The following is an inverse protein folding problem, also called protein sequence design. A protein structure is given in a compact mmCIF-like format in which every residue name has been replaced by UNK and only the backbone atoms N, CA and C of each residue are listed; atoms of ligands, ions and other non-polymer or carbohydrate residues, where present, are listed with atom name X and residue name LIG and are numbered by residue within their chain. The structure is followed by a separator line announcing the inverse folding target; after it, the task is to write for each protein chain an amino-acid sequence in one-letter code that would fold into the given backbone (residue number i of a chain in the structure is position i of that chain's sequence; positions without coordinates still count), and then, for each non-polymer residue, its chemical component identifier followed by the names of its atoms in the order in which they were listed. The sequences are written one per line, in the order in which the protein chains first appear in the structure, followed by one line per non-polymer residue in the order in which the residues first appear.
data_IF_098231440832
#
_entry.id   IF_098231440832
#
_cell.length_a   1.000
_cell.length_b   1.000
_cell.length_c   1.000
_cell.angle_alpha   90.00
_cell.angle_beta   90.00
_cell.angle_gamma   90.00
#
_symmetry.space_group_name_H-M   'P 1'
#
loop_
_entity.id
_entity.type
_entity.pdbx_description
1 polymer ?
#
# COMPACT_ATOMS: atom_id res chain seq x y z
N UNK A 1 16.46 12.69 2.45
CA UNK A 1 16.55 11.10 1.90
C UNK A 1 15.40 10.86 1.17
N UNK A 2 15.95 10.44 0.04
CA UNK A 2 15.53 10.56 -1.46
C UNK A 2 14.38 9.17 -1.46
N UNK A 3 14.34 8.29 -0.48
CA UNK A 3 13.67 7.27 -0.24
C UNK A 3 12.48 7.86 1.05
N UNK A 4 10.99 7.72 0.47
CA UNK A 4 9.92 7.79 1.96
C UNK A 4 9.81 6.35 1.81
N UNK A 5 9.61 5.74 2.68
CA UNK A 5 9.36 4.11 3.47
C UNK A 5 8.17 4.28 3.95
N UNK A 6 7.20 3.20 3.80
CA UNK A 6 5.93 3.39 4.74
C UNK A 6 6.11 2.21 5.50
N UNK A 7 4.94 2.06 6.60
CA UNK A 7 4.52 0.42 7.44
C UNK A 7 2.69 0.91 7.23
N UNK A 8 2.10 -0.56 6.71
CA UNK A 8 0.85 -0.95 6.57
C UNK A 8 0.65 -1.54 7.95
N UNK A 9 -0.23 -0.60 9.04
CA UNK A 9 -0.37 -1.50 9.91
C UNK A 9 -2.34 -2.20 10.22
N UNK A 10 -2.48 -2.97 10.61
CA UNK A 10 -4.29 -3.22 10.99
C UNK A 10 -4.76 -2.08 11.94
N UNK A 11 -5.96 -2.55 12.41
CA UNK A 11 -6.36 -1.72 13.18
C UNK A 11 -5.89 -1.37 15.14
N UNK A 12 -5.32 -2.42 15.33
CA UNK A 12 -4.30 -2.90 16.37
C UNK A 12 -3.36 -1.77 16.22
N UNK A 13 -2.78 -1.17 15.22
CA UNK A 13 -1.38 -0.89 15.13
C UNK A 13 -0.26 -1.35 14.89
N UNK A 14 -0.33 -3.55 14.44
CA UNK A 14 0.72 -3.88 14.43
C UNK A 14 0.89 -4.25 13.00
N UNK A 15 2.31 -4.32 12.02
CA UNK A 15 2.04 -4.22 11.31
C UNK A 15 1.37 -6.09 10.56
N UNK A 16 0.95 -5.36 9.21
CA UNK A 16 0.19 -6.44 8.84
C UNK A 16 0.39 -6.57 7.13
N UNK A 17 0.40 -7.32 7.01
CA UNK A 17 0.61 -8.54 4.98
C UNK A 17 -0.76 -8.15 4.51
N UNK A 18 -1.92 -8.28 5.40
CA UNK A 18 -2.79 -8.16 4.86
C UNK A 18 -3.14 -6.68 3.51
N UNK A 19 -2.86 -6.10 5.02
CA UNK A 19 -3.04 -4.67 4.96
C UNK A 19 -1.77 -4.39 3.72
N UNK A 20 -1.06 -4.94 3.86
CA UNK A 20 0.06 -4.57 2.85
C UNK A 20 -0.08 -4.93 1.70
N UNK A 21 -0.76 -5.91 1.21
CA UNK A 21 -1.40 -6.32 0.16
C UNK A 21 -2.51 -5.61 -0.78
N UNK A 22 -3.46 -5.40 0.52
CA UNK A 22 -4.26 -4.32 0.68
C UNK A 22 -4.12 -3.13 -0.10
N UNK A 23 -2.77 -2.54 0.47
CA UNK A 23 -2.41 -0.93 0.01
C UNK A 23 -1.76 -1.22 -1.31
N UNK A 24 -1.13 -1.65 -1.67
CA UNK A 24 0.01 -2.20 -2.68
C UNK A 24 -1.05 -2.49 -4.02
N UNK A 25 -2.06 -3.56 -3.92
CA UNK A 25 -2.68 -3.60 -5.18
C UNK A 25 -3.55 -2.12 -5.29
N UNK A 26 -4.00 -1.31 -4.56
CA UNK A 26 -4.68 0.01 -4.57
C UNK A 26 -3.62 0.87 -5.45
N UNK A 27 -2.19 0.94 -5.29
CA UNK A 27 -1.68 1.44 -6.01
C UNK A 27 -1.21 0.88 -7.86
N UNK A 28 -1.60 -0.26 -7.57
CA UNK A 28 -1.33 -1.36 -8.81
C UNK A 28 -2.42 -1.18 -9.68
N UNK A 29 -3.83 -0.93 -9.69
CA UNK A 29 -4.63 -0.68 -10.02
C UNK A 29 -5.10 0.52 -10.12
N UNK A 30 -4.36 1.77 -9.52
CA UNK A 30 -4.57 3.09 -10.36
C UNK A 30 -3.18 3.07 -10.65
N UNK A 31 -2.34 2.05 -11.24
CA UNK A 31 -0.60 2.32 -12.20
C UNK A 31 0.29 3.07 -11.32
N UNK A 32 0.45 2.99 -10.45
CA UNK A 32 1.55 3.06 -9.20
C UNK A 32 2.51 2.23 -8.77
N UNK A 33 3.43 1.91 -9.23
CA UNK A 33 4.25 0.51 -8.68
C UNK A 33 5.48 1.15 -7.59
N UNK A 34 4.87 1.14 -6.08
CA UNK A 34 5.53 1.80 -5.37
C UNK A 34 5.37 0.81 -4.08
N UNK A 35 6.31 0.16 -4.11
CA UNK A 35 6.66 -0.50 -2.89
C UNK A 35 7.70 0.11 -1.78
N UNK A 36 8.23 1.08 -2.21
CA UNK A 36 8.38 2.71 -1.02
C UNK A 36 8.12 3.85 -2.81
N UNK A 37 8.47 4.51 -1.88
CA UNK A 37 8.92 6.36 -3.03
C UNK A 37 9.96 6.96 -3.46
N UNK A 38 10.35 6.73 -4.35
CA UNK A 38 11.93 7.55 -4.71
C UNK A 38 11.62 8.73 -5.86
N UNK A 39 11.81 9.94 -5.56
CA UNK A 39 11.51 10.51 -6.29
C UNK A 39 13.02 11.08 -6.69
N UNK A 40 12.60 11.18 -8.21
CA UNK A 40 14.09 11.37 -9.40
C UNK A 40 13.42 12.83 -10.02
N UNK A 41 14.71 13.14 -10.71
CA UNK A 41 14.38 14.40 -11.74
C UNK A 41 13.93 13.69 -13.18
N UNK A 42 13.46 12.58 -13.30
CA UNK A 42 12.68 11.95 -14.18
C UNK A 42 11.16 12.05 -14.41
N UNK A 43 10.77 12.49 -12.76
CA UNK A 43 9.47 12.52 -12.66
C UNK A 43 8.85 14.05 -12.60
N UNK A 44 8.05 14.58 -13.58
CA UNK A 44 7.02 15.60 -13.72
C UNK A 44 6.09 15.78 -12.50
N UNK A 45 5.66 17.11 -12.45
CA UNK A 45 4.22 17.39 -11.64
C UNK A 45 3.11 16.91 -11.79
N UNK A 46 2.93 16.27 -12.89
CA UNK A 46 1.86 15.28 -13.39
C UNK A 46 2.30 13.93 -13.09
N UNK A 47 3.11 13.45 -12.65
CA UNK A 47 3.37 11.83 -12.79
C UNK A 47 3.32 12.04 -10.83
N UNK A 48 3.93 13.10 -10.31
CA UNK A 48 3.70 13.56 -8.89
C UNK A 48 2.10 13.61 -8.37
N UNK A 49 1.61 14.36 -8.62
CA UNK A 49 -0.28 14.73 -8.67
C UNK A 49 -1.11 13.19 -9.01
N UNK A 50 -0.70 12.69 -10.09
CA UNK A 50 -1.41 11.23 -9.98
C UNK A 50 -0.91 10.19 -9.08
N UNK A 51 0.20 10.17 -8.96
CA UNK A 51 0.81 9.58 -7.98
C UNK A 51 0.04 9.85 -6.11
N UNK A 52 -0.18 10.91 -5.95
CA UNK A 52 -0.37 11.89 -4.59
C UNK A 52 -2.23 11.14 -4.97
N UNK A 53 -2.94 11.17 -6.00
CA UNK A 53 -4.54 11.36 -6.26
C UNK A 53 -4.46 9.78 -6.01
N UNK A 54 -3.66 8.55 -6.72
CA UNK A 54 -3.40 7.26 -6.18
C UNK A 54 -3.57 6.73 -4.74
N UNK A 55 -2.76 8.14 -4.08
CA UNK A 55 -1.72 7.21 -2.77
C UNK A 55 -3.58 7.58 -1.78
N UNK A 56 -4.16 8.92 -1.93
CA UNK A 56 -5.63 9.27 -1.69
C UNK A 56 -6.77 8.50 -1.76
N UNK A 57 -6.40 7.62 -2.60
CA UNK A 57 -7.37 6.60 -3.46
C UNK A 57 -7.42 5.09 -2.50
N UNK A 58 -6.10 5.08 -2.52
CA UNK A 58 -5.97 3.89 -1.70
C UNK A 58 -6.02 4.17 0.22
N UNK A 59 -5.64 5.27 0.57
CA UNK A 59 -6.06 5.61 1.78
C UNK A 59 -7.40 5.33 2.18
N UNK A 60 -8.26 6.22 1.73
CA UNK A 60 -9.70 5.57 1.40
C UNK A 60 -9.98 4.32 1.82
N UNK A 61 -9.97 3.61 1.27
CA UNK A 61 -10.00 2.23 0.92
C UNK A 61 -9.28 1.35 2.21
N UNK A 62 -8.21 1.66 2.57
CA UNK A 62 -7.56 1.21 3.45
C UNK A 62 -8.68 1.51 4.87
N UNK A 63 -8.82 2.98 4.65
CA UNK A 63 -9.64 3.23 5.59
C UNK A 63 -10.97 1.94 6.36
N UNK A 64 -11.81 2.41 5.25
CA UNK A 64 -12.75 1.71 4.99
C UNK A 64 -12.63 -0.54 5.80
N UNK A 65 -11.34 -0.72 5.25
CA UNK A 65 -10.92 -2.09 5.48
C UNK A 65 -10.18 -2.07 7.04
N UNK A 66 -10.20 -0.85 7.45
CA UNK A 66 -9.73 -0.82 9.40
C UNK A 66 -10.82 -0.84 9.85
N UNK A 67 -12.06 -0.36 9.08
CA UNK A 67 -13.15 0.26 10.28
C UNK A 67 -14.19 -1.42 10.25
N UNK A 68 -14.11 -2.25 9.15
CA UNK A 68 -14.44 -3.71 8.89
C UNK A 68 -13.37 -4.19 9.98
N UNK A 69 -12.44 -3.91 10.68
CA UNK A 69 -11.57 -4.88 10.70
C UNK A 69 -11.36 -6.25 9.74
N UNK A 70 -11.59 -6.00 8.76
CA UNK A 70 -11.10 -6.72 7.36
C UNK A 70 -11.00 -6.67 6.21
N UNK A 71 -9.72 -6.96 5.31
CA UNK A 71 -9.01 -6.28 4.40
C UNK A 71 -10.11 -7.15 3.08
N UNK A 72 -10.23 -8.17 3.24
CA UNK A 72 -10.29 -9.37 2.51
C UNK A 72 -11.66 -8.69 1.28
N UNK A 73 -12.51 -8.19 1.32
CA UNK A 73 -13.27 -7.65 0.80
C UNK A 73 -12.33 -6.75 -0.67
N UNK A 74 -11.61 -5.79 -0.13
CA UNK A 74 -10.72 -5.59 -1.66
C UNK A 74 -9.15 -6.15 -2.04
N UNK A 75 -8.82 -7.19 -1.53
CA UNK A 75 -7.75 -7.50 -1.89
C UNK A 75 -7.59 -8.51 -3.16
N UNK A 76 -9.08 -8.80 -3.49
CA UNK A 76 -9.58 -9.27 -4.21
C UNK A 76 -8.06 -11.28 -4.75
N UNK A 77 -7.57 -11.12 -3.89
CA UNK A 77 -6.86 -12.60 -3.93
C UNK A 77 -5.75 -12.71 -2.63
N UNK A 78 -5.45 -13.91 -2.66
CA UNK A 78 -4.52 -14.22 -1.39
C UNK A 78 -3.25 -13.53 -1.02
N UNK A 79 -3.36 -13.04 0.14
CA UNK A 79 -2.16 -12.50 0.58
C UNK A 79 -1.02 -12.48 0.10
N UNK A 80 -0.09 -11.58 -0.21
CA UNK A 80 1.60 -11.69 -0.32
C UNK A 80 1.76 -12.15 0.91
N UNK A 81 3.24 -13.71 0.51
CA UNK A 81 3.71 -14.55 1.39
C UNK A 81 4.93 -13.91 1.66
N UNK A 82 5.73 -13.44 2.77
CA UNK A 82 7.10 -13.21 3.27
C UNK A 82 7.62 -14.11 2.45
N UNK A 83 9.16 -13.63 2.09
CA UNK A 83 10.20 -14.49 1.68
C UNK A 83 10.61 -15.05 3.13
N UNK A 84 11.12 -14.45 3.79
CA UNK A 84 11.44 -14.43 5.17
C UNK A 84 10.54 -14.56 6.17
N UNK A 85 10.79 -16.25 6.56
CA UNK A 85 9.61 -16.75 7.56
C UNK A 85 10.38 -16.96 8.83
N UNK A 86 9.78 -17.09 10.29
CA UNK A 86 10.06 -17.93 11.20
C UNK A 86 9.98 -18.74 11.06
N UNK A 87 11.71 -19.74 11.37
CA UNK A 87 11.59 -21.15 11.09
C UNK A 87 10.86 -20.90 12.79
N UNK A 88 9.49 -21.96 12.61
CA UNK A 88 8.77 -22.67 13.40
C UNK A 88 9.63 -23.52 14.11
#
# INVERSE_FOLDING_TARGET
ASNLVFATLDEDGRPSQRYRTLFLRQLLAGGVLAPSFVVSSALGDADLDHTVDVVAEACAVYRKALDAADPTPWMAGRPVKPVFRRLV
#
